data_IF_743176553807
#
_entry.id   IF_743176553807
#
_cell.length_a   1.000
_cell.length_b   1.000
_cell.length_c   1.000
_cell.angle_alpha   90.00
_cell.angle_beta   90.00
_cell.angle_gamma   90.00
#
_symmetry.space_group_name_H-M   'P 1'
#
loop_
_entity.id
_entity.type
_entity.pdbx_description
1 polymer ?
#
# COMPACT_ATOMS: atom_id res chain seq x y z
N UNK A 1 -34.52 -21.06 -3.67
CA UNK A 1 -34.03 -21.61 -4.59
C UNK A 1 -32.76 -20.92 -5.50
N UNK A 2 -33.08 -19.48 -5.31
CA UNK A 2 -31.84 -18.65 -5.72
C UNK A 2 -30.51 -19.01 -4.78
N UNK A 3 -30.94 -18.86 -3.97
CA UNK A 3 -30.42 -19.37 -2.28
C UNK A 3 -29.37 -20.08 -2.65
N UNK A 4 -29.81 -21.37 -3.25
CA UNK A 4 -28.55 -22.29 -3.28
C UNK A 4 -27.66 -22.56 -4.75
N UNK A 5 -28.39 -21.40 -5.57
CA UNK A 5 -27.25 -21.09 -6.95
C UNK A 5 -26.35 -20.10 -6.46
N UNK A 6 -26.85 -19.58 -5.36
CA UNK A 6 -25.63 -18.20 -5.44
C UNK A 6 -25.30 -19.15 -3.80
N UNK A 7 -24.32 -20.03 -3.38
CA UNK A 7 -24.29 -20.67 -2.55
C UNK A 7 -22.88 -20.26 -1.58
N UNK A 8 -21.94 -19.46 -2.52
CA UNK A 8 -21.37 -18.75 -1.98
C UNK A 8 -21.15 -17.50 -1.51
N UNK A 9 -22.82 -16.69 -1.25
CA UNK A 9 -22.69 -15.63 -0.96
C UNK A 9 -24.62 -15.34 0.08
N UNK A 10 -24.34 -15.58 1.13
CA UNK A 10 -25.40 -15.12 2.15
C UNK A 10 -24.72 -14.63 3.50
N UNK A 11 -24.77 -13.35 4.11
CA UNK A 11 -25.37 -12.89 5.66
C UNK A 11 -24.26 -11.55 6.04
N UNK A 12 -25.39 -10.74 5.90
CA UNK A 12 -25.29 -9.72 7.05
C UNK A 12 -24.36 -8.83 7.65
N UNK A 13 -24.94 -7.47 7.52
CA UNK A 13 -24.08 -5.66 7.66
C UNK A 13 -24.03 -5.59 9.31
N UNK A 14 -22.97 -4.97 9.74
CA UNK A 14 -22.83 -3.70 10.41
C UNK A 14 -21.75 -3.13 10.80
N UNK A 15 -21.01 -1.85 9.66
CA UNK A 15 -20.27 -1.32 10.28
C UNK A 15 -19.54 -0.36 8.94
N UNK A 16 -20.36 0.15 8.47
CA UNK A 16 -19.68 1.29 7.17
C UNK A 16 -20.05 2.46 7.67
N UNK A 17 -21.01 2.84 8.40
CA UNK A 17 -21.51 4.41 8.80
C UNK A 17 -20.36 5.11 9.53
N UNK A 18 -19.02 4.51 10.16
CA UNK A 18 -18.36 4.90 10.72
C UNK A 18 -16.31 5.21 10.15
N UNK A 19 -16.55 3.96 9.05
CA UNK A 19 -15.32 4.08 7.98
C UNK A 19 -15.42 5.27 6.92
N UNK A 20 -16.51 5.95 6.87
CA UNK A 20 -16.34 7.36 5.73
C UNK A 20 -15.51 8.73 6.50
N UNK A 21 -15.02 8.25 7.78
CA UNK A 21 -14.63 9.44 8.36
C UNK A 21 -13.05 9.33 8.74
N UNK A 22 -12.55 8.45 7.97
CA UNK A 22 -11.18 8.53 7.88
C UNK A 22 -10.44 8.99 6.55
N UNK A 23 -10.23 10.54 6.30
CA UNK A 23 -9.66 10.97 5.36
C UNK A 23 -9.14 10.47 4.33
N UNK A 24 -9.62 10.00 3.50
CA UNK A 24 -8.40 9.85 2.13
C UNK A 24 -9.44 10.51 0.75
N UNK A 25 -8.58 11.41 -0.08
CA UNK A 25 -9.07 12.12 -1.03
C UNK A 25 -9.98 11.36 -2.03
N UNK A 26 -11.23 11.72 -1.95
CA UNK A 26 -12.09 11.05 -3.03
C UNK A 26 -11.69 11.47 -5.08
N UNK A 27 -11.38 10.09 -5.16
CA UNK A 27 -10.83 9.85 -6.66
C UNK A 27 -11.71 10.77 -7.66
N UNK A 28 -11.46 10.86 -8.77
CA UNK A 28 -11.95 11.21 -9.95
C UNK A 28 -12.76 10.04 -10.26
N UNK A 29 -13.54 10.61 -10.58
CA UNK A 29 -15.11 8.89 -10.91
C UNK A 29 -14.37 8.47 -11.78
N UNK A 30 -14.02 6.72 -11.68
CA UNK A 30 -14.15 5.76 -12.55
C UNK A 30 -12.78 5.02 -12.95
N UNK A 31 -11.63 5.31 -11.88
CA UNK A 31 -10.21 4.68 -11.92
C UNK A 31 -10.54 3.34 -12.11
N UNK A 32 -11.37 2.72 -11.21
CA UNK A 32 -11.14 1.09 -11.10
C UNK A 32 -12.95 0.66 -11.67
N UNK A 33 -13.76 1.29 -11.86
CA UNK A 33 -15.09 1.50 -12.36
C UNK A 33 -15.04 0.31 -13.59
N UNK A 34 -14.15 0.05 -14.48
CA UNK A 34 -14.19 -0.39 -15.93
C UNK A 34 -13.50 -1.87 -15.63
N UNK A 35 -12.77 -1.88 -14.37
CA UNK A 35 -12.62 -3.58 -14.13
C UNK A 35 -13.39 -4.14 -13.16
N UNK A 36 -14.03 -3.29 -12.32
CA UNK A 36 -15.16 -3.88 -11.17
C UNK A 36 -16.33 -4.57 -12.23
N UNK A 37 -16.67 -3.30 -13.49
CA UNK A 37 -17.79 -3.76 -14.44
C UNK A 37 -17.24 -4.72 -15.32
N UNK A 38 -16.21 -5.13 -16.03
CA UNK A 38 -15.95 -6.07 -16.48
C UNK A 38 -15.89 -7.59 -15.56
N UNK A 39 -15.22 -7.54 -14.21
CA UNK A 39 -15.24 -8.80 -13.28
C UNK A 39 -16.84 -9.16 -13.34
N UNK A 40 -17.95 -8.08 -13.15
CA UNK A 40 -19.31 -9.01 -12.97
C UNK A 40 -19.72 -8.89 -14.11
N UNK A 41 -19.47 -8.66 -15.41
CA UNK A 41 -19.75 -8.99 -16.35
C UNK A 41 -19.34 -10.13 -17.16
N UNK A 42 -17.95 -10.65 -16.45
CA UNK A 42 -17.36 -11.69 -17.08
C UNK A 42 -18.04 -12.91 -15.87
N UNK A 43 -18.54 -13.10 -15.22
CA UNK A 43 -19.21 -13.24 -13.94
C UNK A 43 -20.24 -13.87 -14.27
N UNK A 44 -21.22 -12.43 -13.93
CA UNK A 44 -22.91 -12.53 -13.99
C UNK A 44 -23.74 -12.93 -15.57
N UNK A 45 -22.87 -12.09 -16.39
CA UNK A 45 -23.29 -12.30 -17.66
C UNK A 45 -22.96 -13.43 -18.89
N UNK A 46 -21.31 -12.96 -19.34
CA UNK A 46 -20.94 -14.30 -20.22
C UNK A 46 -20.69 -15.40 -19.24
N UNK A 47 -20.62 -15.36 -17.84
CA UNK A 47 -20.79 -16.51 -17.26
C UNK A 47 -19.27 -17.40 -17.79
N UNK A 48 -18.01 -16.59 -18.01
CA UNK A 48 -16.86 -16.92 -18.39
C UNK A 48 -15.71 -17.21 -17.26
N UNK A 49 -15.45 -18.31 -17.03
CA UNK A 49 -13.98 -18.72 -15.99
C UNK A 49 -12.99 -18.11 -16.70
N UNK A 50 -12.53 -17.96 -17.65
CA UNK A 50 -11.47 -17.78 -18.40
C UNK A 50 -11.32 -16.08 -17.65
N UNK A 51 -12.10 -15.16 -18.24
CA UNK A 51 -12.13 -13.58 -18.57
C UNK A 51 -12.46 -13.64 -16.93
N UNK A 52 -13.12 -14.12 -15.99
CA UNK A 52 -13.57 -13.97 -14.50
C UNK A 52 -11.76 -14.20 -14.05
N UNK A 53 -11.23 -15.27 -14.13
CA UNK A 53 -9.79 -15.16 -13.58
C UNK A 53 -8.74 -14.40 -14.15
N UNK A 54 -8.99 -14.08 -15.56
CA UNK A 54 -8.24 -12.60 -16.41
C UNK A 54 -8.07 -11.68 -15.28
N UNK A 55 -9.52 -10.98 -14.56
CA UNK A 55 -9.65 -9.80 -14.20
C UNK A 55 -9.27 -10.01 -12.68
N UNK A 56 -8.49 -11.63 -12.25
CA UNK A 56 -8.10 -11.69 -10.73
C UNK A 56 -6.12 -11.60 -10.72
N UNK A 57 -6.17 -10.97 -9.76
CA UNK A 57 -4.41 -11.35 -9.30
C UNK A 57 -4.23 -12.40 -8.92
N UNK A 58 -2.93 -13.20 -8.89
CA UNK A 58 -2.86 -14.18 -8.24
C UNK A 58 -2.64 -14.55 -7.22
N UNK A 59 -2.50 -13.34 -6.10
CA UNK A 59 -2.60 -13.46 -4.85
C UNK A 59 -4.19 -12.99 -4.16
N UNK A 60 -5.11 -13.25 -5.20
CA UNK A 60 -6.85 -12.99 -5.37
C UNK A 60 -7.00 -13.60 -3.60
N UNK A 61 -7.62 -12.86 -2.86
CA UNK A 61 -8.87 -13.86 -2.26
C UNK A 61 -10.00 -12.65 -2.40
N UNK A 62 -11.20 -14.12 -1.67
CA UNK A 62 -12.57 -13.83 -1.73
C UNK A 62 -12.95 -14.47 -0.74
N UNK A 63 -13.45 -12.89 0.01
CA UNK A 63 -14.72 -13.71 1.12
C UNK A 63 -16.05 -13.85 0.92
N UNK A 64 -16.59 -15.11 0.85
CA UNK A 64 -17.94 -15.62 0.83
C UNK A 64 -18.41 -14.92 2.35
N UNK A 65 -19.47 -15.10 1.96
CA UNK A 65 -20.31 -15.11 3.38
C UNK A 65 -20.74 -16.05 4.62
N UNK A 66 -20.42 -17.00 4.23
CA UNK A 66 -20.43 -18.43 5.11
C UNK A 66 -18.82 -18.41 5.24
N UNK A 67 -18.50 -18.66 6.55
CA UNK A 67 -17.06 -18.52 7.45
C UNK A 67 -16.50 -19.79 6.77
N UNK A 68 -16.68 -20.73 5.80
CA UNK A 68 -15.84 -21.55 5.45
C UNK A 68 -15.51 -21.65 4.11
N UNK A 69 -15.92 -20.60 3.34
CA UNK A 69 -14.97 -20.73 1.96
C UNK A 69 -14.30 -18.99 1.52
N UNK A 70 -13.53 -19.39 2.43
CA UNK A 70 -12.40 -18.27 2.20
C UNK A 70 -11.26 -19.04 1.10
N UNK A 71 -11.18 -17.67 0.39
CA UNK A 71 -10.43 -18.20 -1.45
C UNK A 71 -8.75 -17.44 -1.20
N UNK A 72 -7.97 -17.94 -0.62
CA UNK A 72 -6.88 -17.59 -1.17
C UNK A 72 -5.79 -16.96 -1.74
N UNK A 73 -6.06 -17.43 -2.89
CA UNK A 73 -4.76 -17.57 -3.93
C UNK A 73 -6.26 -17.62 -5.49
N UNK A 74 -5.70 -17.70 -6.59
CA UNK A 74 -6.38 -17.91 -7.65
C UNK A 74 -6.57 -19.53 -8.28
N UNK A 75 -5.99 -20.07 -7.61
CA UNK A 75 -6.02 -21.13 -8.05
C UNK A 75 -7.41 -22.21 -7.08
N UNK A 76 -7.76 -21.47 -6.07
CA UNK A 76 -8.64 -21.89 -5.30
C UNK A 76 -10.02 -21.05 -5.71
N UNK A 77 -9.62 -19.76 -6.57
CA UNK A 77 -10.62 -19.25 -7.18
C UNK A 77 -11.37 -19.69 -8.29
N UNK A 78 -10.35 -20.63 -8.83
CA UNK A 78 -10.77 -21.15 -10.50
C UNK A 78 -11.45 -22.32 -9.64
N UNK A 79 -10.97 -23.20 -8.81
CA UNK A 79 -11.83 -24.63 -8.88
C UNK A 79 -13.76 -24.12 -8.24
N UNK A 80 -12.92 -22.96 -7.05
CA UNK A 80 -14.96 -22.51 -6.97
C UNK A 80 -15.74 -22.18 -8.05
N UNK A 81 -15.47 -21.21 -8.54
CA UNK A 81 -15.56 -20.34 -10.11
C UNK A 81 -16.16 -21.66 -11.24
N UNK A 82 -15.48 -22.98 -10.92
CA UNK A 82 -15.47 -23.68 -12.44
C UNK A 82 -16.95 -24.58 -11.72
N UNK A 83 -16.96 -24.79 -10.69
CA UNK A 83 -17.78 -25.28 -9.84
C UNK A 83 -19.44 -24.75 -9.56
N UNK A 84 -19.34 -23.41 -9.19
CA UNK A 84 -20.94 -22.87 -10.00
C UNK A 84 -21.11 -22.87 -10.61
N UNK A 85 -20.06 -22.09 -11.89
CA UNK A 85 -20.70 -21.84 -13.48
C UNK A 85 -21.51 -22.99 -13.75
N UNK A 86 -20.29 -24.86 -13.44
CA UNK A 86 -20.94 -25.84 -13.97
C UNK A 86 -22.17 -25.60 -13.80
N UNK A 87 -22.94 -25.42 -12.03
CA UNK A 87 -23.53 -25.48 -11.50
C UNK A 87 -24.93 -24.80 -11.93
N UNK A 88 -24.89 -23.43 -12.29
CA UNK A 88 -25.35 -22.54 -13.32
C UNK A 88 -24.97 -21.92 -14.56
N UNK A 89 -25.32 -22.22 -15.81
CA UNK A 89 -23.73 -21.92 -17.01
C UNK A 89 -25.33 -20.63 -17.45
N UNK A 90 -26.39 -20.49 -16.98
CA UNK A 90 -27.17 -19.13 -18.08
C UNK A 90 -26.59 -18.19 -17.55
N UNK A 91 -26.70 -16.91 -18.29
CA UNK A 91 -26.39 -15.85 -18.02
C UNK A 91 -27.32 -15.40 -16.72
N UNK A 92 -26.80 -14.16 -16.08
CA UNK A 92 -27.66 -13.42 -14.64
C UNK A 92 -27.86 -12.00 -15.08
N UNK A 93 -29.01 -11.89 -14.98
CA UNK A 93 -29.15 -9.91 -15.03
C UNK A 93 -28.62 -9.03 -13.74
N UNK A 94 -27.67 -8.49 -13.91
CA UNK A 94 -27.19 -7.07 -12.52
C UNK A 94 -27.49 -5.96 -13.30
N UNK A 95 -27.88 -4.92 -12.10
CA UNK A 95 -27.54 -3.79 -11.50
C UNK A 95 -26.80 -2.78 -10.57
N UNK A 96 -26.05 -2.31 -11.10
CA UNK A 96 -25.29 -1.38 -9.51
C UNK A 96 -25.73 -0.33 -9.47
N UNK A 97 -25.89 -0.02 -8.13
CA UNK A 97 -26.25 1.50 -7.75
C UNK A 97 -25.18 1.17 -6.60
N UNK A 98 -25.40 2.90 -6.19
CA UNK A 98 -24.79 3.42 -5.06
C UNK A 98 -23.05 3.09 -5.20
N UNK A 99 -22.30 3.29 -6.38
CA UNK A 99 -20.66 2.68 -6.78
C UNK A 99 -20.05 3.82 -5.87
N UNK A 100 -19.25 4.02 -5.24
CA UNK A 100 -18.00 4.60 -4.92
C UNK A 100 -16.82 3.84 -5.09
N UNK A 101 -15.75 5.10 -5.09
CA UNK A 101 -13.86 4.12 -4.54
C UNK A 101 -13.14 5.35 -4.23
N UNK A 102 -12.60 4.84 -3.46
CA UNK A 102 -11.45 5.30 -3.14
C UNK A 102 -9.63 4.91 -3.11
N UNK A 103 -8.46 5.38 -3.07
CA UNK A 103 -7.33 5.39 -2.93
C UNK A 103 -7.09 4.77 -1.68
N UNK A 104 -6.51 3.21 -1.79
CA UNK A 104 -6.42 2.83 0.51
C UNK A 104 -4.86 3.15 -0.05
N UNK A 105 -4.05 3.19 -0.84
CA UNK A 105 -2.55 3.79 -1.22
C UNK A 105 -2.38 3.67 -2.32
N UNK A 106 -1.02 4.39 -3.06
CA UNK A 106 -1.03 4.22 -4.25
C UNK A 106 -0.83 3.54 -5.62
N UNK A 107 -1.23 3.18 -6.41
CA UNK A 107 -1.72 2.18 -7.16
C UNK A 107 -2.87 0.69 -6.07
N UNK A 108 -3.02 1.62 -5.53
CA UNK A 108 -4.33 0.14 -4.77
C UNK A 108 -5.64 1.26 -4.32
N UNK A 109 -6.31 0.71 -5.20
CA UNK A 109 -8.05 1.60 -4.89
C UNK A 109 -9.22 0.32 -4.19
N UNK A 110 -9.96 0.77 -3.37
CA UNK A 110 -11.45 -0.28 -3.51
C UNK A 110 -12.16 0.88 -3.87
N UNK A 111 -13.51 -0.25 -4.45
CA UNK A 111 -14.29 0.23 -4.35
C UNK A 111 -15.96 -0.22 -3.60
N UNK A 112 -17.14 0.33 -3.63
CA UNK A 112 -18.14 -0.17 -2.84
C UNK A 112 -19.28 -0.27 -3.55
N UNK A 113 -20.10 -1.39 -3.69
CA UNK A 113 -21.38 -0.74 -4.73
C UNK A 113 -22.45 -2.11 -3.57
N UNK A 114 -23.86 -0.92 -4.06
CA UNK A 114 -25.27 -2.80 -4.07
C UNK A 114 -25.09 -3.01 -5.51
N UNK A 115 -25.44 -4.13 -5.83
CA UNK A 115 -25.26 -5.16 -7.23
C UNK A 115 -26.55 -5.91 -6.87
N UNK A 116 -27.53 -5.64 -7.67
CA UNK A 116 -28.63 -6.45 -7.64
C UNK A 116 -28.44 -7.75 -8.58
N UNK A 117 -29.26 -8.77 -8.46
CA UNK A 117 -29.15 -9.61 -9.42
C UNK A 117 -29.93 -10.68 -9.58
N UNK A 118 -30.21 -11.40 -10.59
CA UNK A 118 -31.77 -11.62 -10.87
C UNK A 118 -31.25 -12.94 -12.21
N UNK A 119 -31.87 -13.87 -12.15
CA UNK A 119 -31.93 -14.98 -12.82
C UNK A 119 -32.49 -14.90 -14.64
N UNK A 120 -33.05 -13.66 -14.46
CA UNK A 120 -33.67 -13.05 -15.62
C UNK A 120 -32.67 -11.70 -16.41
N UNK A 121 -31.98 -12.27 -17.94
CA UNK A 121 -31.50 -11.11 -18.18
C UNK A 121 -32.18 -9.66 -18.24
N UNK A 122 -33.45 -9.73 -17.95
CA UNK A 122 -34.44 -8.62 -17.84
C UNK A 122 -35.23 -8.52 -16.32
N UNK A 123 -34.65 -6.84 -15.79
CA UNK A 123 -35.60 -6.91 -14.62
C UNK A 123 -36.72 -6.68 -14.51
N UNK A 124 -37.38 -6.40 -16.26
CA UNK A 124 -38.94 -6.12 -15.71
C UNK A 124 -39.55 -7.75 -15.46
N UNK A 125 -39.14 -8.80 -15.95
CA UNK A 125 -39.52 -10.08 -15.96
C UNK A 125 -38.76 -10.82 -14.61
N UNK A 126 -38.06 -9.98 -13.63
CA UNK A 126 -37.62 -9.94 -12.55
C UNK A 126 -38.04 -10.84 -11.38
N UNK A 127 -38.15 -12.47 -11.34
CA UNK A 127 -38.44 -13.14 -9.46
C UNK A 127 -37.56 -13.20 -9.34
N UNK A 128 -37.91 -12.43 -7.90
CA UNK A 128 -37.04 -12.57 -6.58
C UNK A 128 -35.38 -12.16 -6.90
N UNK A 129 -35.16 -10.55 -7.22
CA UNK A 129 -33.88 -10.31 -7.20
C UNK A 129 -33.15 -10.60 -5.76
N UNK A 130 -31.74 -10.74 -5.84
CA UNK A 130 -31.23 -10.71 -4.74
C UNK A 130 -29.69 -9.20 -4.57
N UNK A 131 -30.20 -9.17 -3.37
CA UNK A 131 -29.18 -7.92 -3.16
C UNK A 131 -27.46 -7.84 -2.22
N UNK A 132 -26.70 -7.76 -3.21
CA UNK A 132 -25.33 -7.73 -2.85
C UNK A 132 -24.83 -6.58 -2.64
N UNK A 133 -24.12 -6.47 -1.20
CA UNK A 133 -23.20 -5.45 -1.25
C UNK A 133 -21.80 -5.87 -1.09
N UNK A 134 -21.31 -5.60 -2.26
CA UNK A 134 -20.01 -5.72 -2.57
C UNK A 134 -18.84 -4.42 -2.42
N UNK A 135 -17.84 -5.07 -1.60
CA UNK A 135 -16.86 -4.09 -1.55
C UNK A 135 -15.19 -5.10 -2.10
N UNK A 136 -14.94 -4.17 -3.55
CA UNK A 136 -13.74 -5.31 -4.14
C UNK A 136 -12.26 -4.38 -3.90
N UNK A 137 -11.54 -4.84 -4.06
CA UNK A 137 -9.95 -3.99 -3.69
C UNK A 137 -9.36 -4.40 -5.19
N UNK A 138 -8.52 -3.69 -5.90
CA UNK A 138 -7.62 -3.65 -7.19
C UNK A 138 -6.80 -3.17 -6.72
N UNK A 139 -5.75 -3.84 -7.36
CA UNK A 139 -4.05 -3.62 -7.62
C UNK A 139 -3.31 -3.45 -8.64
N UNK A 140 -3.01 -2.16 -9.24
CA UNK A 140 -2.19 -2.08 -10.61
C UNK A 140 -1.64 -2.92 -10.56
N UNK A 141 -1.33 -3.46 -11.51
CA UNK A 141 -0.10 -5.06 -11.85
C UNK A 141 -0.05 -4.74 -13.51
N UNK A 142 1.36 -4.28 -14.10
CA UNK A 142 1.80 -4.40 -15.38
C UNK A 142 0.58 -3.31 -16.27
N UNK A 143 0.62 -2.34 -15.48
CA UNK A 143 -0.99 -1.18 -16.15
C UNK A 143 -2.15 -1.96 -16.14
N UNK A 144 -2.66 -2.43 -15.39
CA UNK A 144 -3.60 -3.16 -15.71
C UNK A 144 -4.59 -3.00 -13.98
N UNK A 145 -5.78 -2.74 -13.69
CA UNK A 145 -6.36 -2.91 -12.47
C UNK A 145 -6.75 -4.78 -12.06
N UNK A 146 -6.03 -5.20 -11.43
CA UNK A 146 -6.32 -6.78 -10.96
C UNK A 146 -6.73 -6.78 -9.75
N UNK A 147 -7.83 -7.78 -9.61
CA UNK A 147 -8.76 -7.91 -8.85
C UNK A 147 -7.34 -8.74 -7.27
N UNK A 148 -7.69 -8.13 -6.33
CA UNK A 148 -6.75 -8.70 -5.17
C UNK A 148 -7.61 -8.93 -4.05
N UNK A 149 -8.74 -7.98 -4.02
CA UNK A 149 -9.71 -8.55 -2.39
C UNK A 149 -11.13 -8.34 -3.38
N UNK A 150 -11.94 -9.16 -2.49
CA UNK A 150 -13.36 -9.28 -3.24
C UNK A 150 -14.23 -9.78 -1.66
N UNK A 151 -15.29 -8.91 -1.28
CA UNK A 151 -16.38 -8.87 -0.61
C UNK A 151 -17.78 -9.02 -0.77
N UNK A 152 -18.47 -9.96 -0.87
CA UNK A 152 -19.79 -9.53 -0.87
C UNK A 152 -20.77 -10.34 0.17
N UNK A 153 -21.46 -9.28 0.36
CA UNK A 153 -23.03 -9.77 1.02
C UNK A 153 -24.21 -9.54 1.04
N UNK A 154 -24.97 -9.92 1.84
CA UNK A 154 -26.62 -10.03 1.24
C UNK A 154 -27.17 -9.47 2.88
N UNK A 155 -27.65 -8.24 2.63
CA UNK A 155 -28.63 -7.55 3.74
C UNK A 155 -29.78 -8.86 4.50
N UNK A 156 -29.61 -9.69 5.29
CA UNK A 156 -30.58 -9.97 6.49
C UNK A 156 -30.13 -10.13 7.68
N UNK A 157 -31.47 -9.77 8.34
CA UNK A 157 -31.39 -9.37 10.35
C UNK A 157 -30.74 -10.95 10.77
N UNK A 158 -29.94 -10.51 11.90
CA UNK A 158 -29.47 -10.75 13.27
C UNK A 158 -29.06 -12.53 12.79
N UNK A 159 -27.80 -12.18 12.65
CA UNK A 159 -26.87 -13.77 13.23
C UNK A 159 -25.32 -13.37 13.51
N UNK A 160 -25.32 -13.87 15.00
CA UNK A 160 -24.21 -14.43 15.51
C UNK A 160 -22.89 -13.86 15.40
N UNK A 161 -22.07 -13.18 16.66
CA UNK A 161 -21.12 -12.25 17.26
C UNK A 161 -19.79 -13.08 16.84
N UNK A 162 -19.85 -14.35 16.45
CA UNK A 162 -18.92 -15.15 16.39
C UNK A 162 -17.85 -15.80 15.52
N UNK A 163 -18.44 -15.66 14.30
CA UNK A 163 -18.65 -15.98 12.93
C UNK A 163 -18.05 -14.27 12.30
N UNK A 164 -18.37 -13.03 13.41
CA UNK A 164 -18.12 -11.84 12.65
C UNK A 164 -16.98 -11.25 13.13
N UNK A 165 -15.57 -11.64 13.55
CA UNK A 165 -14.47 -11.28 13.96
C UNK A 165 -13.80 -11.96 12.73
N UNK A 166 -13.63 -13.03 12.24
CA UNK A 166 -12.48 -13.78 11.43
C UNK A 166 -12.93 -13.19 9.70
N UNK A 167 -13.86 -12.76 9.44
CA UNK A 167 -14.17 -11.97 8.04
C UNK A 167 -13.72 -10.64 8.28
N UNK A 168 -13.57 -9.72 9.23
CA UNK A 168 -13.94 -8.65 9.49
C UNK A 168 -11.99 -8.41 9.48
N UNK A 169 -11.33 -9.59 10.53
CA UNK A 169 -9.96 -9.35 10.66
C UNK A 169 -9.54 -9.83 9.04
N UNK A 170 -9.69 -10.82 8.82
CA UNK A 170 -8.66 -11.03 7.33
C UNK A 170 -8.93 -9.83 6.85
N UNK A 171 -10.07 -9.17 6.49
CA UNK A 171 -10.34 -8.07 5.77
C UNK A 171 -9.24 -6.88 5.87
N UNK A 172 -9.03 -6.57 6.95
CA UNK A 172 -8.20 -5.89 7.71
C UNK A 172 -7.00 -5.57 7.33
N UNK A 173 -6.72 -7.05 7.77
CA UNK A 173 -5.12 -7.46 7.77
C UNK A 173 -4.44 -7.56 6.52
N UNK A 174 -5.75 -8.20 5.60
CA UNK A 174 -5.20 -7.90 4.02
C UNK A 174 -4.89 -6.59 3.35
N UNK A 175 -6.02 -5.57 3.96
CA UNK A 175 -5.83 -4.33 3.52
C UNK A 175 -4.48 -3.69 3.98
N UNK A 176 -4.44 -3.95 5.14
CA UNK A 176 -3.12 -3.53 5.96
C UNK A 176 -1.96 -4.07 5.41
N UNK A 177 -1.67 -5.39 4.94
CA UNK A 177 -0.60 -6.39 4.42
C UNK A 177 -0.46 -5.16 2.77
N UNK A 178 -1.30 -4.57 2.23
CA UNK A 178 -1.48 -4.21 1.07
C UNK A 178 -0.97 -2.57 0.94
N UNK A 179 -1.60 -2.36 1.98
CA UNK A 179 -1.16 -1.00 2.34
C UNK A 179 0.58 -0.59 2.81
N UNK A 180 1.18 -1.75 3.57
CA UNK A 180 2.60 -1.91 3.79
C UNK A 180 3.27 -2.17 2.42
N UNK A 181 2.85 -3.32 2.40
CA UNK A 181 3.49 -3.35 -0.05
C UNK A 181 3.81 -2.37 -0.59
N UNK A 182 2.65 -1.80 -0.76
CA UNK A 182 2.53 -0.71 -1.05
C UNK A 182 3.20 0.80 -0.69
N UNK A 183 3.71 1.12 0.12
CA UNK A 183 4.42 1.84 0.74
C UNK A 183 5.59 2.16 1.65
N UNK A 184 5.81 0.75 2.22
CA UNK A 184 6.88 0.06 2.97
C UNK A 184 7.73 0.01 1.75
N UNK A 185 9.27 -0.13 2.43
CA UNK A 185 10.20 -1.05 1.89
C UNK A 185 10.59 -2.46 2.48
N UNK A 186 10.52 -3.32 2.07
CA UNK A 186 10.68 -4.85 2.38
C UNK A 186 11.42 -4.86 3.62
N UNK A 187 12.78 -4.62 2.89
CA UNK A 187 13.69 -4.60 3.87
C UNK A 187 13.86 -3.94 5.38
N UNK A 188 13.64 -2.53 5.31
CA UNK A 188 13.50 -1.84 6.39
C UNK A 188 12.32 -1.46 6.58
N UNK A 189 11.08 -1.64 6.61
CA UNK A 189 10.18 -1.35 6.87
C UNK A 189 9.73 0.36 7.20
N UNK A 190 10.62 0.88 6.62
CA UNK A 190 9.81 2.73 6.44
C UNK A 190 9.72 2.95 5.06
N UNK A 191 9.17 4.47 5.12
CA UNK A 191 8.45 4.19 3.55
C UNK A 191 9.47 3.74 1.93
N UNK A 192 8.81 3.43 1.29
CA UNK A 192 9.79 3.00 -0.06
C UNK A 192 9.86 4.60 -0.83
N UNK A 193 10.88 4.95 -1.99
CA UNK A 193 10.62 5.53 -3.04
C UNK A 193 9.23 6.67 -3.29
N UNK A 194 8.60 5.37 -3.94
CA UNK A 194 7.27 6.14 -4.27
C UNK A 194 6.67 6.88 -3.22
N UNK A 195 6.24 6.30 -1.93
CA UNK A 195 5.37 7.27 -1.11
C UNK A 195 6.30 8.20 -0.34
N UNK A 196 7.24 8.00 -0.29
CA UNK A 196 8.55 9.22 0.59
C UNK A 196 8.20 10.03 -0.74
N UNK A 197 8.39 9.98 -2.08
CA UNK A 197 7.98 11.40 -2.93
C UNK A 197 6.76 12.17 -2.89
N UNK A 198 5.80 11.06 -2.78
CA UNK A 198 4.03 11.43 -2.44
C UNK A 198 3.56 12.54 -0.93
N UNK A 199 4.67 11.77 -0.25
CA UNK A 199 4.23 11.96 0.92
C UNK A 199 4.89 13.65 1.04
N UNK A 200 6.40 14.05 0.89
CA UNK A 200 7.18 15.54 0.56
C UNK A 200 6.71 15.89 -0.74
N UNK A 201 6.09 16.10 -1.62
CA UNK A 201 5.49 16.41 -2.73
C UNK A 201 4.25 17.15 -2.14
N UNK A 202 3.31 16.17 -1.14
CA UNK A 202 1.92 16.59 -0.83
C UNK A 202 2.51 18.16 0.22
N UNK A 203 3.27 18.06 0.90
CA UNK A 203 3.63 18.79 2.14
C UNK A 203 3.96 20.22 1.17
N UNK A 204 4.32 20.02 0.01
CA UNK A 204 4.98 21.31 -1.12
C UNK A 204 3.85 22.54 -0.66
N UNK A 205 2.61 22.39 -0.29
CA UNK A 205 1.66 23.50 -0.60
C UNK A 205 1.61 24.64 0.69
N UNK A 206 2.85 25.38 1.24
CA UNK A 206 3.33 26.02 1.82
C UNK A 206 4.41 25.45 3.51
N UNK A 207 4.73 24.43 3.15
CA UNK A 207 5.22 24.23 4.89
C UNK A 207 7.00 24.19 4.25
N UNK A 208 7.29 25.44 5.20
CA UNK A 208 9.02 24.63 5.29
C UNK A 208 9.67 24.00 5.70
N UNK A 209 10.50 23.41 5.29
CA UNK A 209 11.26 22.20 5.84
C UNK A 209 12.52 21.93 5.49
N UNK A 210 12.92 20.30 5.82
CA UNK A 210 14.66 20.66 5.38
C UNK A 210 14.89 19.01 4.44
N UNK A 211 15.38 18.65 3.96
CA UNK A 211 15.70 17.65 3.01
C UNK A 211 17.04 16.98 3.35
N UNK A 212 17.03 15.92 3.94
CA UNK A 212 18.62 15.10 3.87
C UNK A 212 18.97 13.80 3.06
N UNK A 213 19.09 13.89 2.30
CA UNK A 213 19.88 12.26 1.39
C UNK A 213 21.15 11.65 2.89
N UNK A 214 21.00 10.59 3.15
CA UNK A 214 21.78 9.73 3.90
C UNK A 214 22.11 8.94 2.90
N UNK A 215 23.81 8.42 3.18
CA UNK A 215 24.08 7.15 2.58
C UNK A 215 25.44 6.74 3.25
N UNK A 216 24.99 5.42 3.15
CA UNK A 216 26.19 4.76 4.34
C UNK A 216 27.64 4.69 3.41
N UNK A 217 28.50 5.28 3.91
CA UNK A 217 30.18 5.08 3.97
C UNK A 217 30.52 3.50 3.65
N UNK A 218 31.21 3.53 2.55
CA UNK A 218 31.70 2.28 1.90
C UNK A 218 30.93 1.02 1.96
N UNK A 219 29.46 1.14 2.40
CA UNK A 219 28.55 -0.11 2.04
C UNK A 219 29.29 -1.07 1.39
N UNK A 220 29.38 -0.84 -0.01
CA UNK A 220 29.95 -2.44 -0.53
C UNK A 220 30.85 -2.69 0.14
N UNK A 221 31.95 -2.26 0.96
CA UNK A 221 32.89 -2.82 1.77
C UNK A 221 32.23 -3.56 3.03
N UNK A 222 31.06 -3.12 3.47
CA UNK A 222 30.23 -3.87 4.31
C UNK A 222 29.70 -5.25 3.94
N UNK A 223 29.26 -5.22 2.18
CA UNK A 223 29.25 -6.75 2.08
C UNK A 223 30.09 -7.42 1.20
N UNK A 224 31.18 -6.94 0.67
CA UNK A 224 32.17 -7.59 0.40
C UNK A 224 33.00 -8.21 1.62
N UNK A 225 33.51 -7.64 2.77
CA UNK A 225 34.00 -8.54 4.09
C UNK A 225 33.22 -9.00 5.01
N UNK A 226 31.81 -8.92 5.24
CA UNK A 226 31.03 -9.61 5.80
C UNK A 226 29.50 -10.21 5.51
N UNK A 227 29.74 -10.19 4.45
CA UNK A 227 28.33 -10.95 3.22
C UNK A 227 27.10 -9.91 3.13
N UNK A 228 26.54 -9.74 2.32
CA UNK A 228 25.12 -9.34 2.02
C UNK A 228 24.08 -8.89 3.27
N UNK A 229 24.23 -10.37 4.57
CA UNK A 229 23.06 -10.14 5.46
C UNK A 229 23.95 -9.06 6.54
N UNK A 230 24.83 -9.17 6.71
CA UNK A 230 25.46 -7.71 7.51
C UNK A 230 24.77 -6.35 6.77
N UNK A 231 25.34 -6.51 5.69
CA UNK A 231 25.09 -5.23 4.58
C UNK A 231 23.29 -4.90 5.01
N UNK A 232 22.51 -5.73 5.03
CA UNK A 232 20.67 -5.74 5.19
C UNK A 232 20.61 -5.32 6.47
N UNK A 233 21.37 -6.13 7.37
CA UNK A 233 21.53 -6.10 8.72
C UNK A 233 21.85 -3.84 9.01
N UNK A 234 23.11 -3.75 8.48
CA UNK A 234 22.91 -2.12 8.54
C UNK A 234 21.92 -1.50 7.58
N UNK A 235 21.20 -1.77 7.02
CA UNK A 235 20.07 -0.83 6.45
C UNK A 235 19.07 -0.86 7.51
N UNK A 236 19.09 -2.12 7.85
CA UNK A 236 18.35 -2.19 9.23
C UNK A 236 18.28 -1.22 10.58
N UNK A 237 19.70 -1.36 10.89
CA UNK A 237 19.84 -0.64 11.74
C UNK A 237 19.46 0.96 11.68
N UNK A 238 20.66 1.52 10.09
CA UNK A 238 20.41 2.81 9.82
C UNK A 238 19.18 3.26 10.30
N UNK A 239 17.73 2.48 9.59
CA UNK A 239 16.26 3.01 9.36
C UNK A 239 15.79 2.68 10.69
N UNK A 240 16.58 2.36 11.96
CA UNK A 240 16.06 2.26 13.46
C UNK A 240 16.65 4.12 13.89
N UNK A 241 17.66 3.57 13.91
CA UNK A 241 18.39 4.96 14.03
C UNK A 241 17.83 6.16 14.04
N UNK A 242 17.27 6.37 12.69
CA UNK A 242 16.88 7.37 12.10
C UNK A 242 15.49 7.58 12.95
N UNK A 243 14.57 6.60 12.28
CA UNK A 243 13.07 6.79 12.93
C UNK A 243 12.53 6.74 14.52
N UNK A 244 13.73 6.49 15.10
CA UNK A 244 13.82 6.39 16.95
C UNK A 244 13.52 8.56 17.25
N UNK A 245 14.50 9.42 16.16
CA UNK A 245 14.83 10.20 16.04
C UNK A 245 13.67 11.32 15.67
N UNK A 246 12.68 10.55 14.90
CA UNK A 246 12.13 11.24 14.17
C UNK A 246 10.50 11.94 15.07
N UNK A 247 9.75 12.58 14.27
CA UNK A 247 8.20 13.09 14.95
C UNK A 247 7.27 12.57 14.01
N UNK A 248 5.85 12.38 14.31
CA UNK A 248 4.61 11.73 13.61
C UNK A 248 4.70 12.06 12.17
N UNK A 249 5.10 13.77 12.03
CA UNK A 249 4.90 14.38 10.49
C UNK A 249 6.35 14.78 10.12
N UNK A 250 7.60 13.79 10.40
CA UNK A 250 8.72 14.13 9.87
C UNK A 250 8.66 12.52 8.40
N UNK A 251 9.12 12.76 7.52
CA UNK A 251 9.11 11.53 6.26
C UNK A 251 10.57 10.97 6.21
N UNK A 252 10.37 9.18 6.77
CA UNK A 252 11.50 8.82 6.36
C UNK A 252 11.65 7.51 5.25
N UNK A 253 12.13 7.65 4.46
CA UNK A 253 12.20 6.34 3.68
C UNK A 253 13.17 6.03 2.75
N UNK A 254 13.59 4.95 2.21
CA UNK A 254 14.16 4.49 1.37
C UNK A 254 14.46 4.28 -0.25
N UNK A 255 15.33 5.22 -0.52
CA UNK A 255 14.92 5.51 -2.14
C UNK A 255 15.36 4.20 -2.87
N UNK A 256 16.13 3.39 -2.65
CA UNK A 256 17.20 2.13 -3.11
C UNK A 256 18.40 1.89 -2.75
N UNK A 257 19.19 0.87 -2.90
CA UNK A 257 20.60 0.19 -2.57
C UNK A 257 20.54 1.38 -0.83
N UNK A 258 21.65 1.56 -0.48
CA UNK A 258 22.01 2.10 0.48
C UNK A 258 21.60 4.07 0.67
N UNK A 259 20.72 3.97 0.25
CA UNK A 259 20.52 5.71 -0.20
C UNK A 259 19.08 5.95 0.50
N UNK A 260 19.09 6.67 2.11
CA UNK A 260 17.75 7.45 2.43
C UNK A 260 17.79 8.92 2.73
N UNK A 261 16.41 8.67 2.47
CA UNK A 261 15.78 10.50 2.65
C UNK A 261 15.07 10.49 3.85
N UNK A 262 15.23 11.68 4.34
CA UNK A 262 15.18 12.24 5.61
C UNK A 262 14.27 13.60 5.35
N UNK A 263 12.89 13.71 5.45
CA UNK A 263 12.46 15.33 5.52
C UNK A 263 12.30 15.76 7.08
N UNK A 264 12.17 16.57 7.04
CA UNK A 264 11.83 16.88 8.83
C UNK A 264 10.84 18.42 7.91
N UNK A 265 9.29 17.89 9.02
CA UNK A 265 8.41 19.37 8.27
C UNK A 265 8.95 19.95 9.34
N UNK A 266 8.22 21.10 8.75
CA UNK A 266 8.73 22.45 9.85
C UNK A 266 9.89 22.97 10.33
N UNK A 267 11.16 22.28 9.87
CA UNK A 267 12.62 22.46 10.91
C UNK A 267 13.48 22.75 9.64
N UNK A 268 14.17 24.28 9.53
CA UNK A 268 14.42 24.78 9.09
C UNK A 268 16.25 25.26 9.71
N UNK A 269 15.57 25.27 11.55
CA UNK A 269 16.74 25.60 11.68
C UNK A 269 18.35 24.70 11.85
N UNK A 270 19.26 25.16 11.22
CA UNK A 270 20.39 24.08 10.60
C UNK A 270 21.00 24.05 11.90
N UNK A 271 21.05 24.21 13.13
CA UNK A 271 21.92 23.97 14.76
C UNK A 271 21.06 22.73 14.93
N UNK A 272 19.62 23.08 14.99
CA UNK A 272 18.64 21.94 15.60
C UNK A 272 18.44 20.49 14.46
N UNK A 273 18.92 20.94 12.81
CA UNK A 273 19.24 19.80 11.81
C UNK A 273 19.94 19.05 12.55
N UNK A 274 21.72 19.96 12.66
CA UNK A 274 23.22 19.22 12.49
C UNK A 274 22.40 18.26 13.92
N UNK A 275 21.85 18.50 14.89
CA UNK A 275 21.81 17.80 16.18
C UNK A 275 21.33 16.80 16.18
N UNK A 276 20.15 16.69 15.11
CA UNK A 276 19.39 15.27 15.22
C UNK A 276 20.14 14.61 13.88
N UNK A 277 21.11 15.06 13.36
CA UNK A 277 21.93 13.94 12.21
C UNK A 277 22.79 13.20 13.25
N UNK A 278 23.97 14.35 13.77
CA UNK A 278 24.58 13.72 14.84
C UNK A 278 23.76 12.42 15.57
N UNK A 279 22.88 12.64 16.62
CA UNK A 279 22.29 11.64 17.38
C UNK A 279 21.90 10.49 16.38
N UNK A 280 21.34 10.30 15.28
CA UNK A 280 21.17 9.40 14.37
C UNK A 280 22.67 8.90 14.19
N UNK A 281 23.55 9.68 13.50
CA UNK A 281 24.62 9.06 13.21
C UNK A 281 25.68 8.50 14.55
N UNK A 282 25.36 8.68 15.36
CA UNK A 282 26.03 8.08 16.59
C UNK A 282 25.33 6.75 16.95
N UNK A 283 23.62 6.85 16.68
CA UNK A 283 23.07 5.61 17.52
C UNK A 283 23.28 4.67 16.10
N UNK A 284 23.49 4.92 15.09
CA UNK A 284 24.01 3.98 13.63
C UNK A 284 25.30 3.67 14.21
N UNK A 285 26.48 4.29 14.68
CA UNK A 285 27.71 3.48 14.86
C UNK A 285 28.05 2.91 15.71
N UNK A 286 26.91 3.32 16.73
CA UNK A 286 27.03 2.10 18.41
C UNK A 286 26.55 0.85 17.72
N UNK A 287 25.31 0.78 16.92
CA UNK A 287 24.84 -0.76 16.53
C UNK A 287 25.25 -0.93 15.31
N UNK A 288 26.59 -0.21 14.35
CA UNK A 288 27.14 -1.20 13.78
C UNK A 288 28.59 -1.91 14.56
N UNK A 289 28.77 -1.41 16.00
CA UNK A 289 29.88 -2.19 16.58
C UNK A 289 29.55 -4.31 16.79
N UNK A 290 28.36 -3.88 16.87
CA UNK A 290 28.04 -5.35 16.67
C UNK A 290 27.73 -6.23 15.24
N UNK A 291 27.59 -5.43 14.57
CA UNK A 291 27.02 -5.92 12.97
C UNK A 291 28.62 -6.38 12.49
N UNK A 292 29.30 -5.40 12.31
CA UNK A 292 30.86 -5.18 11.55
C UNK A 292 31.80 -5.20 12.55
N UNK A 293 31.81 -6.22 13.89
CA UNK A 293 33.18 -5.90 14.90
C UNK A 293 34.65 -5.34 13.68
N UNK A 294 34.99 -4.17 14.58
CA UNK A 294 36.22 -3.60 14.25
C UNK A 294 36.29 -2.82 12.51
N UNK A 295 35.60 -2.82 12.14
CA UNK A 295 35.12 -1.75 10.99
C UNK A 295 33.99 -0.41 11.54
N UNK A 296 34.71 0.61 11.46
CA UNK A 296 34.25 1.89 11.70
C UNK A 296 33.60 2.26 10.28
N UNK A 297 31.75 2.04 10.36
CA UNK A 297 30.84 2.57 9.32
C UNK A 297 30.38 4.05 9.92
N UNK A 298 29.90 4.59 8.76
CA UNK A 298 29.97 6.30 8.64
C UNK A 298 28.80 6.53 7.89
N UNK A 299 28.04 8.00 8.30
CA UNK A 299 27.26 8.43 7.04
C UNK A 299 27.93 9.29 6.64
N UNK A 300 27.34 9.89 5.31
CA UNK A 300 27.69 11.27 5.10
C UNK A 300 26.36 11.90 4.46
N UNK A 301 26.05 12.98 4.69
CA UNK A 301 24.53 13.61 4.55
C UNK A 301 24.82 14.61 3.74
N UNK A 302 23.63 14.94 2.92
CA UNK A 302 23.73 16.07 1.81
C UNK A 302 22.22 16.79 2.88
N UNK A 303 22.20 17.78 2.70
CA UNK A 303 21.48 18.59 3.21
C UNK A 303 20.93 19.25 2.13
N UNK A 304 18.88 19.62 2.04
CA UNK A 304 18.39 21.04 1.23
C UNK A 304 17.58 21.39 2.33
N UNK A 305 17.54 22.73 2.25
CA UNK A 305 15.82 23.84 2.85
C UNK A 305 14.97 23.90 1.64
N UNK A 306 13.78 23.30 1.97
CA UNK A 306 13.12 22.99 0.83
C UNK A 306 12.34 25.01 0.34
N UNK A 307 12.57 25.41 -0.66
CA UNK A 307 12.04 26.59 -0.89
C UNK A 307 10.17 26.60 -1.74
N UNK A 308 9.73 27.56 -1.35
CA UNK A 308 8.17 27.54 -1.72
C UNK A 308 7.88 26.98 -3.02
N UNK A 309 6.97 26.17 -3.46
CA UNK A 309 6.22 25.72 -4.52
C UNK A 309 7.52 24.62 -5.27
N UNK A 310 8.64 24.23 -4.58
CA UNK A 310 9.38 23.26 -5.27
C UNK A 310 9.35 22.05 -5.54
N UNK A 311 9.40 21.21 -6.14
CA UNK A 311 9.28 19.81 -6.60
C UNK A 311 10.14 18.69 -5.12
N UNK A 312 10.03 17.85 -5.04
CA UNK A 312 10.49 16.54 -4.65
C UNK A 312 12.22 16.49 -5.35
N UNK A 313 11.75 16.75 -6.52
CA UNK A 313 13.18 16.38 -7.76
C UNK A 313 13.96 17.30 -7.17
N UNK A 314 13.60 18.72 -7.29
CA UNK A 314 14.34 19.97 -7.42
C UNK A 314 15.46 19.84 -5.94
N UNK A 315 14.21 19.74 -5.10
CA UNK A 315 15.07 19.25 -3.53
C UNK A 315 16.02 18.38 -3.84
N UNK A 316 15.52 17.42 -3.83
CA UNK A 316 16.48 15.63 -4.16
C UNK A 316 17.34 16.28 -4.41
N UNK A 317 17.39 16.88 -5.75
CA UNK A 317 19.09 17.27 -6.78
C UNK A 317 19.75 18.70 -6.00
N UNK A 318 19.14 19.17 -5.37
CA UNK A 318 20.04 20.30 -4.38
C UNK A 318 20.90 19.31 -3.05
N UNK A 319 20.24 18.43 -2.65
CA UNK A 319 20.50 17.45 -1.11
C UNK A 319 21.54 16.79 -1.85
N UNK A 320 21.28 16.16 -3.23
CA UNK A 320 22.63 14.95 -3.79
C UNK A 320 23.98 15.91 -4.17
N UNK A 321 23.71 17.18 -4.03
CA UNK A 321 25.24 17.77 -5.06
C UNK A 321 25.86 18.14 -2.93
N UNK A 322 24.90 18.41 -2.20
CA UNK A 322 25.39 18.37 -0.66
C UNK A 322 26.18 17.04 -0.59
N UNK A 323 25.69 16.18 -0.59
CA UNK A 323 26.07 14.58 -0.53
C UNK A 323 27.29 14.27 -1.47
N UNK A 324 27.15 14.68 -2.34
CA UNK A 324 28.17 14.44 -3.12
C UNK A 324 30.05 15.37 -2.73
N UNK A 325 29.55 16.28 -2.27
CA UNK A 325 30.68 17.41 -1.52
C UNK A 325 31.10 16.62 -0.21
N UNK A 326 30.21 15.79 0.43
CA UNK A 326 30.36 15.33 2.20
C UNK A 326 31.26 14.23 1.38
N UNK A 327 31.09 13.36 0.69
CA UNK A 327 31.99 11.96 0.22
C UNK A 327 33.17 12.20 0.03
N UNK A 328 33.13 13.14 -0.77
CA UNK A 328 34.31 13.80 -1.23
C UNK A 328 35.11 14.79 0.01
N UNK A 329 34.67 14.83 0.51
CA UNK A 329 35.66 15.76 1.48
C UNK A 329 35.82 15.29 2.40
N UNK A 330 35.93 13.47 2.78
CA UNK A 330 36.81 12.63 3.69
C UNK A 330 35.25 12.03 4.42
N UNK A 331 34.32 12.04 4.23
CA UNK A 331 33.17 11.14 4.35
C UNK A 331 32.82 11.66 6.14
N UNK A 332 31.80 10.83 6.51
CA UNK A 332 31.27 10.82 7.86
C UNK A 332 31.11 12.61 8.19
N UNK A 333 30.51 12.66 7.63
CA UNK A 333 30.43 14.61 7.43
C UNK A 333 28.96 15.12 6.93
N UNK A 334 28.22 15.96 7.39
CA UNK A 334 27.48 16.68 6.40
C UNK A 334 27.56 17.65 5.41
N UNK A 335 27.09 18.35 4.47
CA UNK A 335 27.01 19.89 3.68
C UNK A 335 25.50 20.30 3.75
N UNK A 336 25.16 21.48 3.45
CA UNK A 336 24.05 21.97 3.53
C UNK A 336 24.66 22.55 1.42
N UNK A 337 23.38 22.37 0.96
CA UNK A 337 23.25 22.87 -0.33
C UNK A 337 23.71 24.04 -0.60
N UNK A 338 23.28 25.61 0.35
CA UNK A 338 24.52 26.54 0.23
C UNK A 338 25.80 26.54 -0.02
N UNK A 339 26.30 25.36 0.97
CA UNK A 339 28.01 25.46 0.98
C UNK A 339 28.34 24.96 -0.19
N UNK A 340 27.68 24.42 -1.22
CA UNK A 340 28.52 23.69 -2.58
C UNK A 340 29.01 24.33 -3.64
#
# INVERSE_FOLDING_TARGET
MLRNVLRGIFVMLAFLYNVVSLRGGMSAVGTVRPAFDAMLDAYFTKRDLAASLEVASDGVRALGTWASEAVRNKDELSRLLAEELAAYPKPLGYVVAGYAEWELAPGIMQCGASVMVTRSPSFESATNPVLLRMTATFKLIGGAWKLTLIHASIPEESDGIGARSSLADVHIHTIERLRREATTDALTGILNRRETTRLIDAAAGDAEGTLLLVDVDDFKNINDRFGHQAGDAALVALAHAIKENMRADDVVGRLGGDEFVVYFARLVNRDVVRAKVEQFCNAFGQSMFDITPGLLVTLSVGVAQRVAGESFDDLYRRADAALYKAKHSGKATMFFDDEV
#
